data_IF_986892901123
#
_entry.id   IF_986892901123
#
_cell.length_a   1.000
_cell.length_b   1.000
_cell.length_c   1.000
_cell.angle_alpha   90.00
_cell.angle_beta   90.00
_cell.angle_gamma   90.00
#
_symmetry.space_group_name_H-M   'P 1'
#
loop_
_entity.id
_entity.type
_entity.pdbx_description
1 polymer ?
#
# COMPACT_ATOMS: atom_id res chain seq x y z
N UNK A 1 4.23 -2.34 -27.93
CA UNK A 1 3.26 -1.24 -27.83
C UNK A 1 2.20 -1.31 -27.05
N UNK A 2 1.36 -2.53 -27.18
CA UNK A 2 0.00 -2.64 -26.97
C UNK A 2 -0.12 -2.97 -25.32
N UNK A 3 1.34 -3.76 -24.56
CA UNK A 3 1.18 -4.21 -23.71
C UNK A 3 1.24 -2.99 -22.65
N UNK A 4 2.14 -2.44 -22.83
CA UNK A 4 2.55 -1.22 -21.77
C UNK A 4 1.34 0.30 -21.39
N UNK A 5 0.30 0.37 -22.42
CA UNK A 5 -0.73 0.96 -22.43
C UNK A 5 -1.79 0.53 -21.46
N UNK A 6 -1.76 -0.65 -21.78
CA UNK A 6 -2.58 -1.63 -20.69
C UNK A 6 -2.10 -1.80 -18.99
N UNK A 7 -0.63 -1.91 -19.05
CA UNK A 7 -0.37 -1.71 -17.97
C UNK A 7 -0.46 -0.26 -17.10
N UNK A 8 -0.37 0.22 -17.50
CA UNK A 8 -0.73 1.75 -17.32
C UNK A 8 -2.10 2.22 -16.67
N UNK A 9 -3.13 1.37 -17.19
CA UNK A 9 -4.42 1.03 -17.07
C UNK A 9 -4.79 0.64 -15.40
N UNK A 10 -4.20 -0.35 -14.93
CA UNK A 10 -3.69 -1.02 -13.89
C UNK A 10 -4.21 -0.57 -12.24
N UNK A 11 -3.42 0.42 -12.20
CA UNK A 11 -3.24 1.27 -11.07
C UNK A 11 -4.74 2.12 -10.75
N UNK A 12 -4.70 3.44 -11.59
CA UNK A 12 -6.40 3.97 -12.25
C UNK A 12 -7.71 2.89 -11.51
N UNK A 13 -7.81 1.81 -12.14
CA UNK A 13 -8.46 0.73 -12.13
C UNK A 13 -8.80 -0.08 -10.49
N UNK A 14 -6.99 -0.40 -10.08
CA UNK A 14 -7.13 -0.55 -8.46
C UNK A 14 -7.78 0.73 -7.64
N UNK A 15 -6.82 1.99 -8.64
CA UNK A 15 -7.49 3.01 -6.94
C UNK A 15 -9.15 3.34 -7.46
N UNK A 16 -10.01 3.28 -8.46
CA UNK A 16 -10.82 3.59 -8.38
C UNK A 16 -12.04 2.16 -7.37
N UNK A 17 -11.31 0.72 -7.39
CA UNK A 17 -11.96 -0.43 -6.83
C UNK A 17 -11.48 0.43 -5.17
N UNK A 18 -10.86 0.41 -4.82
CA UNK A 18 -9.96 1.40 -3.70
C UNK A 18 -10.95 1.99 -2.99
N UNK A 19 -11.20 2.65 -3.80
CA UNK A 19 -12.19 4.41 -3.74
C UNK A 19 -13.45 3.91 -3.22
N UNK A 20 -13.79 2.91 -4.13
CA UNK A 20 -15.41 2.66 -3.98
C UNK A 20 -15.68 1.59 -3.10
N UNK A 21 -14.80 0.61 -2.38
CA UNK A 21 -14.57 -0.12 -1.05
C UNK A 21 -14.36 0.68 -0.28
N UNK A 22 -13.83 1.84 -0.18
CA UNK A 22 -13.61 2.58 1.21
C UNK A 22 -15.10 3.61 1.60
N UNK A 23 -15.21 4.06 0.44
CA UNK A 23 -16.84 4.51 0.35
C UNK A 23 -18.03 3.69 0.94
N UNK A 24 -18.36 2.39 0.25
CA UNK A 24 -19.12 1.43 0.69
C UNK A 24 -18.51 0.93 2.00
N UNK A 25 -17.60 0.86 3.09
CA UNK A 25 -17.08 1.15 4.41
C UNK A 25 -17.40 2.29 5.52
N UNK A 26 -16.95 3.41 4.53
CA UNK A 26 -17.10 4.62 5.23
C UNK A 26 -18.88 4.57 6.00
N UNK A 27 -19.65 4.91 4.57
CA UNK A 27 -20.90 5.23 4.69
C UNK A 27 -21.99 4.15 5.21
N UNK A 28 -21.45 2.73 5.55
CA UNK A 28 -21.92 1.74 6.07
C UNK A 28 -23.41 1.46 5.65
N UNK A 29 -23.67 1.49 4.21
CA UNK A 29 -24.24 1.58 2.52
C UNK A 29 -24.29 0.22 2.70
N UNK A 30 -23.33 -0.91 2.66
CA UNK A 30 -22.79 -1.76 1.72
C UNK A 30 -21.57 -2.69 2.79
N UNK A 31 -22.02 -3.69 3.63
CA UNK A 31 -21.26 -4.29 3.84
C UNK A 31 -20.67 -5.79 2.70
N UNK A 32 -19.56 -5.47 2.44
CA UNK A 32 -19.16 -6.50 1.04
C UNK A 32 -18.43 -7.38 1.40
N UNK A 33 -19.25 -8.66 1.88
CA UNK A 33 -18.68 -9.88 2.38
C UNK A 33 -18.34 -11.10 1.34
N UNK A 34 -19.48 -11.09 0.43
CA UNK A 34 -19.75 -12.00 -0.87
C UNK A 34 -18.35 -11.44 -1.77
N UNK A 35 -17.86 -12.79 -2.36
CA UNK A 35 -17.08 -13.01 -3.33
C UNK A 35 -17.56 -12.56 -4.52
N UNK A 36 -18.76 -12.33 -5.28
CA UNK A 36 -19.45 -11.91 -5.89
C UNK A 36 -19.98 -10.56 -6.34
N UNK A 37 -19.68 -9.86 -4.73
CA UNK A 37 -20.19 -8.48 -4.76
C UNK A 37 -18.62 -7.75 -4.63
N UNK A 38 -18.30 -8.50 -4.27
CA UNK A 38 -16.52 -7.84 -4.56
C UNK A 38 -15.75 -8.18 -5.87
N UNK A 39 -16.28 -9.39 -6.72
CA UNK A 39 -15.81 -9.04 -8.06
C UNK A 39 -17.01 -7.76 -9.02
N UNK A 40 -18.27 -7.72 -8.39
CA UNK A 40 -18.94 -6.75 -9.16
C UNK A 40 -18.30 -5.19 -8.90
N UNK A 41 -17.52 -5.35 -7.35
CA UNK A 41 -17.15 -3.99 -7.44
C UNK A 41 -15.56 -3.87 -8.34
N UNK A 42 -14.94 -4.65 -8.44
CA UNK A 42 -14.18 -4.65 -9.30
C UNK A 42 -13.99 -4.87 -11.11
N UNK A 43 -15.32 -5.53 -11.27
CA UNK A 43 -15.63 -4.92 -12.44
C UNK A 43 -16.68 -3.89 -13.25
N UNK A 44 -17.01 -3.09 -11.76
CA UNK A 44 -17.90 -1.80 -12.00
C UNK A 44 -16.79 -0.87 -12.30
N UNK A 45 -15.60 -0.99 -11.25
CA UNK A 45 -14.28 -0.19 -11.31
C UNK A 45 -13.25 0.14 -12.57
N UNK A 46 -13.25 -1.29 -12.89
CA UNK A 46 -13.25 -1.83 -14.91
C UNK A 46 -14.14 -1.02 -15.64
N UNK A 47 -15.34 -0.86 -15.49
CA UNK A 47 -15.99 0.00 -16.11
C UNK A 47 -15.93 1.31 -16.48
N UNK A 48 -15.68 1.89 -15.22
CA UNK A 48 -15.39 3.45 -14.66
C UNK A 48 -14.05 3.73 -15.21
N UNK A 49 -12.90 2.53 -15.37
CA UNK A 49 -11.57 2.75 -15.68
C UNK A 49 -11.28 2.98 -17.34
N UNK A 50 -12.81 1.97 -17.92
CA UNK A 50 -12.09 2.11 -19.35
C UNK A 50 -13.55 2.59 -20.04
N UNK A 51 -14.60 2.71 -19.52
CA UNK A 51 -15.92 3.48 -20.23
C UNK A 51 -15.74 5.01 -20.39
N UNK A 52 -15.78 5.83 -21.89
CA UNK A 52 -15.49 6.87 -21.21
C UNK A 52 -17.00 7.72 -20.93
N UNK A 53 -16.62 8.87 -20.00
CA UNK A 53 -18.07 9.62 -19.39
C UNK A 53 -17.37 11.05 -19.97
N UNK A 54 -18.37 11.72 -20.38
CA UNK A 54 -18.26 13.24 -21.31
C UNK A 54 -16.89 13.25 -22.28
N UNK A 55 -16.25 12.12 -22.65
CA UNK A 55 -15.44 11.87 -23.92
C UNK A 55 -14.17 11.48 -23.23
N UNK A 56 -13.62 11.63 -21.89
CA UNK A 56 -12.28 10.87 -21.06
C UNK A 56 -13.28 10.11 -20.00
N UNK A 57 -12.44 8.81 -20.05
CA UNK A 57 -12.31 7.62 -18.97
C UNK A 57 -11.90 7.88 -17.80
N UNK A 58 -12.84 7.30 -16.71
CA UNK A 58 -11.81 8.10 -15.17
C UNK A 58 -10.37 7.79 -14.73
N UNK A 59 -9.83 6.60 -16.15
CA UNK A 59 -8.36 6.36 -15.77
C UNK A 59 -7.70 6.88 -16.48
N UNK A 60 -8.41 8.09 -17.60
CA UNK A 60 -7.91 9.07 -18.58
C UNK A 60 -7.72 10.08 -17.85
N UNK A 61 -8.58 10.73 -16.66
CA UNK A 61 -8.35 11.74 -16.19
C UNK A 61 -7.53 11.60 -15.11
N UNK A 62 -7.68 10.11 -14.02
CA UNK A 62 -6.50 9.87 -13.76
C UNK A 62 -4.70 10.41 -14.14
N UNK A 63 -4.48 9.45 -15.33
CA UNK A 63 -3.37 9.43 -16.26
C UNK A 63 -3.40 11.62 -16.48
N UNK A 64 -4.22 12.02 -16.47
CA UNK A 64 -3.41 13.81 -17.06
C UNK A 64 -3.50 14.37 -15.76
N UNK A 65 -3.93 13.49 -14.58
CA UNK A 65 -3.09 14.44 -13.29
C UNK A 65 -1.57 13.35 -13.33
N UNK A 66 -1.40 12.13 -13.41
CA UNK A 66 -0.11 11.49 -13.38
C UNK A 66 -0.14 10.78 -14.78
N UNK A 67 0.75 11.30 -15.18
CA UNK A 67 1.32 10.11 -16.52
C UNK A 67 1.50 8.83 -16.20
N UNK A 68 2.18 8.72 -15.44
CA UNK A 68 3.00 7.55 -15.17
C UNK A 68 3.01 6.79 -14.05
N UNK A 69 1.96 6.27 -13.51
CA UNK A 69 1.99 5.24 -12.52
C UNK A 69 3.00 4.47 -12.08
N UNK A 70 3.97 4.60 -11.46
CA UNK A 70 4.94 3.50 -10.60
C UNK A 70 4.27 2.38 -10.18
N UNK A 71 5.24 1.00 -10.28
CA UNK A 71 4.81 0.17 -9.54
C UNK A 71 5.02 0.26 -8.05
N UNK A 72 5.82 1.27 -7.69
CA UNK A 72 5.15 1.49 -6.28
C UNK A 72 4.02 2.40 -6.11
N UNK A 73 3.01 2.75 -6.87
CA UNK A 73 1.72 3.40 -6.58
C UNK A 73 0.71 1.59 -7.12
N UNK A 74 1.31 1.11 -7.74
CA UNK A 74 0.67 -0.18 -7.89
C UNK A 74 0.62 -0.91 -6.44
N UNK A 75 1.61 -1.00 -6.14
CA UNK A 75 1.96 -2.33 -5.08
C UNK A 75 1.48 -1.29 -3.84
N UNK A 76 1.24 -0.05 -3.66
CA UNK A 76 0.69 0.92 -2.44
C UNK A 76 -0.73 0.46 -2.72
N UNK A 77 -1.22 0.63 -3.42
CA UNK A 77 -2.73 0.62 -3.57
C UNK A 77 -2.99 -1.11 -3.97
N UNK A 78 -2.32 -2.00 -5.03
CA UNK A 78 -2.85 -3.05 -3.82
C UNK A 78 -1.97 -3.60 -2.52
N UNK A 79 -1.75 -2.96 -1.92
CA UNK A 79 -1.79 -3.56 -0.05
C UNK A 79 -2.90 -3.06 0.18
N UNK A 80 -2.96 -1.90 0.29
CA UNK A 80 -4.20 -1.29 0.57
C UNK A 80 -5.74 -1.30 0.22
N UNK A 81 -5.59 -2.49 -0.75
CA UNK A 81 -7.06 -2.67 -1.29
C UNK A 81 -7.03 -4.10 -1.21
N UNK A 82 -5.90 -5.13 -0.58
CA UNK A 82 -5.93 -6.52 -0.22
C UNK A 82 -6.73 -6.96 0.54
N UNK A 83 -6.61 -6.16 2.10
CA UNK A 83 -7.42 -6.47 3.16
C UNK A 83 -8.91 -6.63 3.00
N UNK A 84 -9.58 -5.79 1.64
CA UNK A 84 -10.82 -5.40 1.53
C UNK A 84 -11.28 -7.00 0.73
N UNK A 85 -10.60 -7.12 0.13
CA UNK A 85 -10.82 -8.44 -1.32
C UNK A 85 -10.59 -9.66 -0.46
N UNK A 86 -9.27 -10.05 0.33
CA UNK A 86 -9.07 -10.98 1.11
C UNK A 86 -9.07 -11.78 2.29
N UNK A 87 -9.73 -10.06 3.18
CA UNK A 87 -9.85 -10.05 4.70
C UNK A 87 -8.83 -9.95 5.39
N UNK A 88 -7.52 -10.33 4.77
CA UNK A 88 -6.06 -10.21 5.75
C UNK A 88 -5.41 -9.34 4.97
N UNK A 89 -4.44 -8.17 6.30
CA UNK A 89 -3.46 -8.17 6.05
C UNK A 89 -2.36 -8.25 4.71
N UNK A 90 -1.49 -7.79 3.21
CA UNK A 90 -0.65 -8.28 2.61
C UNK A 90 0.40 -8.16 3.22
N UNK A 91 0.75 -6.68 3.87
CA UNK A 91 2.01 -6.05 4.73
C UNK A 91 1.58 -6.19 6.37
N UNK A 92 2.18 -6.30 7.28
CA UNK A 92 2.21 -5.57 8.38
C UNK A 92 1.82 -4.53 8.42
N UNK A 93 1.23 -3.67 9.77
CA UNK A 93 1.33 -2.30 9.41
C UNK A 93 2.85 -1.28 10.10
N UNK A 94 3.83 -2.73 10.64
CA UNK A 94 5.12 -2.30 10.41
C UNK A 94 5.74 -1.94 8.95
N UNK A 95 5.62 -2.98 8.16
CA UNK A 95 6.43 -2.83 6.70
C UNK A 95 5.49 -2.22 6.05
N UNK A 96 4.21 -1.71 5.99
CA UNK A 96 3.90 -1.21 5.32
C UNK A 96 4.14 0.85 5.65
N UNK A 97 4.28 1.27 7.11
CA UNK A 97 5.05 1.87 7.48
C UNK A 97 6.40 2.63 6.92
N UNK A 98 7.29 1.92 7.03
CA UNK A 98 8.92 1.32 6.61
C UNK A 98 8.25 1.36 4.92
N UNK A 99 7.72 0.78 4.51
CA UNK A 99 7.32 1.40 3.16
C UNK A 99 7.41 2.71 2.69
N UNK A 100 6.32 2.98 3.32
CA UNK A 100 5.63 4.59 3.11
C UNK A 100 6.95 5.48 3.45
N UNK A 101 7.54 4.99 4.24
CA UNK A 101 9.06 5.96 4.91
C UNK A 101 9.85 5.97 4.44
N UNK A 102 10.66 4.84 3.19
CA UNK A 102 10.98 4.89 2.11
C UNK A 102 11.06 5.65 0.76
N UNK A 103 9.49 5.31 0.84
CA UNK A 103 8.98 5.91 -0.75
C UNK A 103 9.28 7.07 -0.36
N UNK A 104 8.38 7.81 0.59
CA UNK A 104 8.25 9.43 0.62
C UNK A 104 9.39 10.23 1.15
N UNK A 105 10.75 9.42 1.61
CA UNK A 105 11.91 9.61 2.10
C UNK A 105 12.67 9.96 0.72
N UNK A 106 12.65 8.84 0.30
CA UNK A 106 13.14 9.00 -1.57
C UNK A 106 12.81 9.72 -2.37
N UNK A 107 11.17 9.90 -2.42
CA UNK A 107 10.59 10.88 -3.54
C UNK A 107 10.61 12.06 -3.13
N UNK A 108 10.94 12.55 -1.68
CA UNK A 108 10.98 13.85 -1.52
C UNK A 108 12.78 14.21 -1.52
N UNK A 109 13.91 13.35 -1.56
CA UNK A 109 14.98 13.64 -2.23
C UNK A 109 14.87 13.79 -3.75
N UNK A 110 14.71 13.02 -4.67
CA UNK A 110 14.51 13.17 -5.90
C UNK A 110 13.38 14.49 -6.30
N UNK A 111 12.27 14.54 -5.74
CA UNK A 111 11.74 15.77 -6.40
C UNK A 111 12.31 17.14 -5.86
N UNK A 112 12.61 17.00 -4.76
CA UNK A 112 13.68 18.60 -4.71
C UNK A 112 14.58 18.55 -5.37
N UNK A 113 15.11 17.75 -5.88
CA UNK A 113 16.49 17.78 -6.72
C UNK A 113 15.82 17.92 -8.17
N UNK A 114 14.78 17.46 -8.89
CA UNK A 114 14.44 18.06 -9.88
C UNK A 114 13.69 19.66 -9.80
N UNK A 115 13.42 19.95 -8.82
CA UNK A 115 12.78 21.52 -8.57
C UNK A 115 13.97 22.36 -8.17
N UNK A 116 15.26 22.22 -8.26
CA UNK A 116 16.34 22.75 -8.64
C UNK A 116 17.01 23.38 -6.75
N UNK A 117 15.87 22.65 -5.48
CA UNK A 117 16.07 22.99 -4.24
C UNK A 117 17.80 22.84 -3.92
N UNK A 118 18.42 21.52 -4.66
CA UNK A 118 19.34 20.89 -4.60
C UNK A 118 20.60 21.55 -6.02
N UNK A 119 21.69 21.70 -5.94
CA UNK A 119 22.38 22.04 -7.49
C UNK A 119 22.90 20.80 -8.06
N UNK A 120 22.15 19.67 -8.02
CA UNK A 120 22.57 18.12 -8.85
C UNK A 120 21.07 17.72 -8.92
N UNK A 121 21.15 17.15 -10.09
CA UNK A 121 19.90 16.32 -10.52
C UNK A 121 20.01 15.02 -10.38
N UNK A 122 19.76 14.89 -9.31
CA UNK A 122 19.90 13.09 -9.04
C UNK A 122 18.56 12.22 -9.67
N UNK A 123 17.72 13.01 -10.32
CA UNK A 123 16.54 12.06 -10.98
C UNK A 123 17.10 11.64 -12.15
N UNK A 124 17.73 12.73 -13.17
CA UNK A 124 18.50 12.89 -13.96
C UNK A 124 19.36 10.93 -13.99
N UNK A 125 19.69 10.65 -12.57
CA UNK A 125 20.76 9.79 -13.09
C UNK A 125 20.33 8.08 -13.21
N UNK A 126 18.84 8.79 -13.20
CA UNK A 126 17.69 7.47 -12.89
C UNK A 126 18.22 6.93 -14.65
N UNK A 127 17.96 7.68 -15.57
CA UNK A 127 18.56 7.22 -17.23
C UNK A 127 19.41 6.23 -17.04
N UNK A 128 19.83 5.54 -18.16
CA UNK A 128 20.87 4.78 -18.02
C UNK A 128 20.77 3.19 -17.30
N UNK A 129 21.71 2.46 -17.93
CA UNK A 129 22.02 1.39 -16.86
C UNK A 129 22.95 2.04 -15.17
N UNK A 130 22.38 2.77 -14.30
CA UNK A 130 22.46 3.45 -13.36
C UNK A 130 22.93 2.97 -11.88
N UNK A 131 23.76 3.35 -11.44
CA UNK A 131 24.40 3.23 -10.14
C UNK A 131 23.25 3.22 -9.10
N UNK A 132 21.66 3.54 -9.46
CA UNK A 132 20.66 3.29 -8.49
C UNK A 132 20.19 1.98 -8.24
N UNK A 133 20.59 1.38 -9.80
CA UNK A 133 19.57 -0.32 -9.96
C UNK A 133 20.33 -0.53 -9.09
N UNK A 134 21.83 -1.17 -8.97
CA UNK A 134 22.62 -1.56 -8.28
C UNK A 134 22.89 -1.69 -6.71
N UNK A 135 22.22 -0.13 -6.57
CA UNK A 135 21.67 0.15 -4.70
C UNK A 135 20.80 -0.72 -4.85
N UNK A 136 19.80 -0.43 -5.57
CA UNK A 136 18.14 -1.46 -5.17
C UNK A 136 18.25 -2.92 -5.03
N UNK A 137 19.07 -3.25 -5.87
CA UNK A 137 19.15 -4.91 -6.01
C UNK A 137 19.90 -5.26 -4.75
N UNK A 138 21.46 -4.53 -4.50
CA UNK A 138 21.73 -4.59 -3.06
C UNK A 138 20.65 -4.78 -1.89
N UNK A 139 19.76 -3.72 -1.63
CA UNK A 139 18.54 -3.22 -1.07
C UNK A 139 17.61 -4.53 -0.86
N UNK A 140 17.23 -4.66 -2.22
CA UNK A 140 16.29 -6.22 -2.61
C UNK A 140 17.13 -7.31 -1.91
N UNK A 141 18.64 -8.02 -1.80
CA UNK A 141 19.02 -8.86 -1.33
C UNK A 141 19.05 -8.92 -0.12
N UNK A 142 19.27 -7.61 0.82
CA UNK A 142 19.05 -7.69 2.32
C UNK A 142 17.80 -7.63 2.51
N UNK A 143 16.93 -6.95 1.85
CA UNK A 143 15.34 -7.69 2.73
C UNK A 143 15.07 -8.70 2.03
N UNK A 144 15.39 -9.66 0.77
CA UNK A 144 15.46 -11.17 0.89
C UNK A 144 15.73 -11.81 2.28
N UNK A 145 17.36 -11.31 2.60
CA UNK A 145 18.29 -11.95 3.51
C UNK A 145 17.40 -12.01 4.69
N UNK A 146 16.52 -10.63 5.13
CA UNK A 146 16.29 -10.77 6.41
C UNK A 146 14.45 -10.91 6.05
N UNK A 147 14.16 -11.57 5.28
CA UNK A 147 12.71 -12.24 5.24
C UNK A 147 11.46 -11.24 5.24
N UNK A 148 11.99 -9.73 5.02
CA UNK A 148 11.20 -8.82 4.88
C UNK A 148 9.95 -8.92 3.73
N UNK A 149 8.78 -9.21 3.97
CA UNK A 149 8.01 -9.22 2.80
C UNK A 149 7.95 -7.81 1.88
N UNK A 150 8.99 -6.79 1.89
CA UNK A 150 8.97 -5.84 1.23
C UNK A 150 9.81 -6.41 0.23
N UNK A 151 10.75 -7.44 0.20
CA UNK A 151 11.30 -7.96 -0.46
C UNK A 151 11.19 -7.67 -2.12
N UNK A 152 9.39 -8.95 -1.66
CA UNK A 152 8.20 -8.93 -3.21
C UNK A 152 8.16 -7.51 -4.32
N UNK A 153 8.36 -6.56 -3.40
CA UNK A 153 7.52 -5.43 -4.25
C UNK A 153 9.22 -4.74 -4.65
N UNK A 154 10.53 -4.83 -3.78
CA UNK A 154 11.52 -4.51 -4.54
C UNK A 154 12.29 -5.40 -5.71
N UNK A 155 11.55 -6.64 -5.61
CA UNK A 155 11.97 -7.64 -7.08
C UNK A 155 10.93 -7.37 -7.97
N UNK A 156 9.53 -6.88 -7.63
CA UNK A 156 8.94 -5.89 -9.08
C UNK A 156 9.08 -5.14 -9.42
N UNK A 157 10.02 -3.98 -8.90
CA UNK A 157 10.63 -3.06 -9.26
C UNK A 157 11.84 -3.33 -10.21
N UNK A 158 12.85 -4.11 -9.78
CA UNK A 158 13.41 -4.82 -11.06
C UNK A 158 13.13 -4.90 -11.93
N UNK A 159 12.44 -6.43 -11.65
CA UNK A 159 11.47 -7.04 -13.05
C UNK A 159 10.94 -6.37 -14.06
N UNK A 160 10.05 -5.27 -13.36
CA UNK A 160 8.90 -4.33 -14.16
C UNK A 160 10.10 -3.22 -15.25
N UNK A 161 11.42 -2.56 -14.47
CA UNK A 161 12.15 -2.18 -15.08
C UNK A 161 12.84 -2.82 -16.08
N UNK A 162 13.33 -4.34 -16.34
CA UNK A 162 14.10 -4.79 -17.17
C UNK A 162 12.91 -5.80 -18.08
N UNK A 163 12.09 -6.02 -17.70
CA UNK A 163 10.63 -5.74 -18.53
C UNK A 163 9.90 -4.70 -19.28
N UNK A 164 10.89 -3.39 -19.38
CA UNK A 164 10.51 -2.70 -19.61
C UNK A 164 8.81 -2.15 -19.68
N UNK A 165 8.24 -2.62 -18.17
CA UNK A 165 6.98 -2.43 -18.13
C UNK A 165 5.93 -0.84 -18.88
N UNK A 166 6.86 -0.06 -18.29
CA UNK A 166 6.03 1.24 -18.19
C UNK A 166 7.31 1.77 -19.48
N UNK A 167 6.26 2.74 -19.97
CA UNK A 167 6.99 3.66 -21.17
C UNK A 167 8.33 4.58 -20.85
N UNK A 168 8.26 5.09 -19.63
CA UNK A 168 9.68 5.53 -19.60
C UNK A 168 10.68 4.51 -19.37
N UNK A 169 12.15 5.41 -19.77
CA UNK A 169 13.44 4.74 -19.91
C UNK A 169 13.88 4.60 -18.44
N UNK A 170 13.51 5.56 -17.61
CA UNK A 170 14.08 6.35 -16.36
C UNK A 170 13.83 5.09 -15.37
N UNK A 171 14.85 4.55 -14.39
CA UNK A 171 14.39 3.91 -13.57
C UNK A 171 13.63 4.49 -12.26
N UNK A 172 13.80 5.52 -12.30
CA UNK A 172 13.06 5.60 -10.73
C UNK A 172 11.72 6.22 -11.21
N UNK A 173 10.97 6.21 -12.05
CA UNK A 173 9.40 6.21 -12.76
C UNK A 173 8.41 4.88 -12.30
N UNK A 174 9.76 3.37 -12.52
CA UNK A 174 9.37 2.81 -11.47
C UNK A 174 9.07 2.34 -10.08
N UNK A 175 9.96 3.35 -9.43
CA UNK A 175 10.22 3.23 -7.82
C UNK A 175 9.08 3.93 -7.53
N UNK A 176 9.04 5.38 -7.43
CA UNK A 176 8.17 6.11 -7.31
C UNK A 176 7.78 7.28 -8.50
N UNK A 177 6.35 7.62 -8.13
CA UNK A 177 6.14 8.75 -8.58
C UNK A 177 4.93 9.90 -7.81
N UNK A 178 4.80 11.11 -8.10
CA UNK A 178 4.14 12.16 -7.00
C UNK A 178 2.62 11.76 -6.54
N UNK A 179 2.12 10.57 -7.07
CA UNK A 179 1.26 9.92 -6.48
C UNK A 179 1.18 9.14 -5.27
N UNK A 180 3.00 8.05 -5.30
CA UNK A 180 3.31 7.73 -4.27
C UNK A 180 3.56 8.43 -2.93
N UNK A 181 4.05 9.33 -3.50
CA UNK A 181 4.62 10.14 -2.40
C UNK A 181 3.27 11.46 -1.67
N UNK A 182 2.60 11.54 -2.32
CA UNK A 182 1.77 12.48 -1.44
C UNK A 182 0.75 10.81 -0.85
N UNK A 183 0.29 9.76 -1.14
CA UNK A 183 -0.41 9.22 -0.28
C UNK A 183 0.41 8.35 0.64
N UNK A 184 2.01 8.27 0.38
CA UNK A 184 2.83 7.76 1.42
C UNK A 184 3.04 8.61 2.50
N UNK A 185 3.11 10.03 2.26
CA UNK A 185 3.24 11.01 3.20
C UNK A 185 2.06 11.16 3.84
N UNK A 186 0.88 11.20 3.20
CA UNK A 186 -0.82 10.91 3.59
C UNK A 186 -1.01 9.86 4.88
N UNK A 187 -0.83 8.77 4.84
CA UNK A 187 -0.22 7.31 5.23
C UNK A 187 -0.03 7.91 6.33
N UNK A 188 1.68 8.07 6.22
CA UNK A 188 2.65 8.40 7.25
C UNK A 188 1.93 9.67 8.15
N UNK A 189 1.18 10.66 7.79
CA UNK A 189 0.51 11.31 8.86
C UNK A 189 -0.14 11.32 9.51
N UNK A 190 -1.79 10.57 8.46
CA UNK A 190 -3.17 10.27 8.84
C UNK A 190 -2.66 9.12 9.93
N UNK A 191 -2.33 8.10 9.43
CA UNK A 191 -1.97 6.77 10.52
C UNK A 191 -1.01 6.48 11.46
N UNK A 192 0.23 7.62 11.82
CA UNK A 192 0.82 7.71 12.67
C UNK A 192 -0.04 8.65 13.81
N UNK A 193 -1.24 7.98 13.91
CA UNK A 193 -1.64 8.38 15.95
C UNK A 193 -0.96 7.09 16.08
N UNK A 194 -0.04 7.48 17.62
CA UNK A 194 0.32 6.48 18.38
C UNK A 194 -0.78 6.28 19.39
N UNK A 195 -0.79 4.95 19.53
CA UNK A 195 -1.72 4.53 20.33
C UNK A 195 -0.87 4.99 21.75
N UNK A 196 -1.66 5.88 22.32
CA UNK A 196 -1.50 6.42 23.55
C UNK A 196 -2.90 6.46 24.19
N UNK A 197 -2.44 5.80 25.72
CA UNK A 197 -3.59 5.09 26.51
C UNK A 197 -4.42 4.33 26.48
N UNK A 198 -4.52 3.01 26.53
CA UNK A 198 -4.93 1.92 27.92
C UNK A 198 -4.82 0.94 28.83
N UNK A 199 -3.51 0.44 29.01
CA UNK A 199 -3.40 -0.23 30.40
C UNK A 199 -2.78 0.40 31.29
N UNK A 200 -3.47 0.90 32.15
CA UNK A 200 -3.22 1.07 33.75
C UNK A 200 -4.86 1.66 34.54
N UNK A 201 -5.43 0.97 34.03
CA UNK A 201 -7.24 1.27 34.44
C UNK A 201 -7.76 -0.27 34.69
N UNK A 202 -7.11 -1.30 35.36
CA UNK A 202 -8.04 -2.62 36.15
C UNK A 202 -7.77 -2.30 36.76
N UNK A 203 -8.94 -2.33 37.96
CA UNK A 203 -9.09 -2.59 39.29
C UNK A 203 -8.63 -4.04 39.88
N UNK A 204 -7.88 -4.12 40.11
CA UNK A 204 -7.35 -5.77 41.20
C UNK A 204 -8.04 -6.44 41.27
N UNK A 205 -8.22 -7.29 41.57
CA UNK A 205 -9.43 -8.62 41.79
C UNK A 205 -9.39 -7.90 43.74
N UNK A 206 -10.61 -7.99 44.53
CA UNK A 206 -10.53 -7.90 46.05
C UNK A 206 -10.33 -9.58 46.59
N UNK A 207 -9.47 -9.35 46.96
CA UNK A 207 -8.77 -10.14 48.34
C UNK A 207 -10.23 -10.04 49.36
N UNK A 208 -10.59 -11.03 49.27
CA UNK A 208 -11.85 -11.65 50.54
C UNK A 208 -12.80 -12.67 50.47
N UNK A 209 -12.64 -13.78 50.33
CA UNK A 209 -13.46 -14.48 50.83
C UNK A 209 -12.87 -15.88 50.66
N UNK A 210 -11.96 -15.99 52.12
CA UNK A 210 -12.29 -17.28 52.93
C UNK A 210 -13.46 -17.29 53.28
N UNK A 211 -13.94 -18.96 53.80
CA UNK A 211 -14.89 -19.47 54.22
C UNK A 211 -16.27 -20.24 53.46
N UNK A 212 -16.23 -21.23 53.20
CA UNK A 212 -16.76 -22.03 53.99
C UNK A 212 -16.65 -23.65 53.43
N UNK A 213 -15.95 -24.97 53.89
CA UNK A 213 -15.84 -26.09 53.70
C UNK A 213 -16.16 -26.86 55.59
N UNK A 214 -17.45 -26.84 55.90
CA UNK A 214 -17.69 -27.35 56.66
C UNK A 214 -18.93 -28.45 56.67
N UNK A 215 -18.32 -29.82 57.16
CA UNK A 215 -19.44 -30.72 56.99
C UNK A 215 -20.35 -31.44 56.72
N UNK A 216 -20.40 -32.20 56.07
CA UNK A 216 -21.75 -33.28 56.08
C UNK A 216 -20.23 -34.98 56.07
N UNK A 217 -20.06 -35.59 57.21
CA UNK A 217 -19.93 -36.89 56.90
C UNK A 217 -21.10 -37.66 57.46
N UNK A 218 -21.54 -38.89 56.93
CA UNK A 218 -21.86 -39.93 57.23
C UNK A 218 -21.74 -41.14 56.50
N UNK A 219 -20.92 -41.80 56.70
CA UNK A 219 -21.32 -43.20 57.43
C UNK A 219 -22.25 -44.60 56.64
N UNK A 220 -21.81 -45.60 56.72
CA UNK A 220 -21.96 -46.97 56.26
C UNK A 220 -22.70 -46.98 54.84
N UNK A 221 -22.26 -48.22 54.37
CA UNK A 221 -21.69 -49.85 54.52
C UNK A 221 -20.55 -50.55 53.47
#
# INVERSE_FOLDING_TARGET
MFIKEHFQLLVPWLLIAWLIFSLCSWTGLAQIHKAWQKLAVLALAAIMALVPFLGLSLADYLLSLNPNFSIGSLALVGVLLWPKIAGRPLLSESSLRVFCLWNAGFSLVLFSSCLGLIPYDLYALGYHFSPWFAVMALTTLVAVWVWSPLSFIFIAYIAAFDLQLLPSPNFFDYLTDGFLLFMSSGLLLFRARPWSTEIQGSPGPPRGAEFSQAGKGSALI
#
